data_IF_975345406719
#
_entry.id   IF_975345406719
#
_cell.length_a   1.000
_cell.length_b   1.000
_cell.length_c   1.000
_cell.angle_alpha   90.00
_cell.angle_beta   90.00
_cell.angle_gamma   90.00
#
_symmetry.space_group_name_H-M   'P 1'
#
loop_
_entity.id
_entity.type
_entity.pdbx_description
1 polymer ?
#
# COMPACT_ATOMS: atom_id res chain seq x y z
N UNK A 1 32.70 -3.56 24.29
CA UNK A 1 31.83 -3.24 24.57
C UNK A 1 30.74 -2.02 24.87
N UNK A 2 30.80 -1.66 24.73
CA UNK A 2 29.87 -0.16 24.98
C UNK A 2 28.25 -0.43 25.07
N UNK A 3 27.42 -0.31 25.91
CA UNK A 3 26.29 -0.17 25.97
C UNK A 3 25.31 1.00 25.67
N UNK A 4 24.55 0.23 24.86
CA UNK A 4 23.76 1.66 23.75
C UNK A 4 22.75 2.08 24.82
N UNK A 5 23.01 3.01 25.49
CA UNK A 5 21.83 3.71 26.89
C UNK A 5 20.40 4.26 25.56
N UNK A 6 19.37 3.24 26.10
CA UNK A 6 18.12 3.09 25.56
C UNK A 6 17.77 5.19 25.71
N UNK A 7 17.67 5.52 25.00
CA UNK A 7 17.16 7.12 25.35
C UNK A 7 15.94 7.22 25.18
N UNK A 8 15.36 6.70 26.18
CA UNK A 8 13.81 7.14 26.60
C UNK A 8 13.98 8.87 26.24
N UNK A 9 13.61 8.79 24.91
CA UNK A 9 12.44 10.26 24.59
C UNK A 9 11.41 9.83 23.14
N UNK A 10 10.75 10.52 23.59
CA UNK A 10 9.32 10.34 22.77
C UNK A 10 9.57 9.62 21.67
N UNK A 11 8.91 8.52 22.18
CA UNK A 11 8.76 7.38 20.79
C UNK A 11 7.60 7.71 19.88
N UNK A 12 7.77 8.15 18.38
CA UNK A 12 7.24 8.53 17.68
C UNK A 12 5.17 7.65 17.23
N UNK A 13 5.75 6.35 18.24
CA UNK A 13 4.65 5.64 18.38
C UNK A 13 3.30 5.96 19.29
N UNK A 14 3.96 7.24 19.83
CA UNK A 14 2.85 7.82 20.82
C UNK A 14 2.23 8.82 20.19
N UNK A 15 2.40 9.47 19.23
CA UNK A 15 2.02 10.65 18.49
C UNK A 15 0.80 9.78 17.28
N UNK A 16 0.90 8.75 17.01
CA UNK A 16 0.09 7.46 16.20
C UNK A 16 -0.97 6.92 16.53
N UNK A 17 -1.94 7.37 16.69
CA UNK A 17 -3.11 6.87 17.64
C UNK A 17 -3.32 5.36 17.51
N UNK A 18 -3.53 4.40 18.22
CA UNK A 18 -3.84 2.93 18.53
C UNK A 18 -4.56 2.31 17.71
N UNK A 19 -3.99 1.88 16.50
CA UNK A 19 -5.27 1.01 15.39
C UNK A 19 -5.32 -0.42 15.67
N UNK A 20 -7.07 -0.49 15.37
CA UNK A 20 -6.78 -2.47 15.18
C UNK A 20 -6.69 -2.67 13.68
N UNK A 21 -5.62 -3.52 14.36
CA UNK A 21 -4.60 -4.61 12.96
C UNK A 21 -5.20 -6.14 13.02
N UNK A 22 -6.39 -6.64 13.71
CA UNK A 22 -7.18 -7.62 13.60
C UNK A 22 -7.27 -7.77 12.22
N UNK A 23 -7.28 -8.90 11.92
CA UNK A 23 -7.92 -9.52 10.57
C UNK A 23 -7.21 -9.17 9.35
N UNK A 24 -6.12 -8.47 9.41
CA UNK A 24 -5.10 -8.18 8.70
C UNK A 24 -4.16 -9.19 7.67
N UNK A 25 -4.34 -10.33 8.71
CA UNK A 25 -3.41 -11.86 8.23
C UNK A 25 -4.62 -12.34 7.32
N UNK A 26 -5.93 -12.19 7.15
CA UNK A 26 -6.81 -13.15 6.51
C UNK A 26 -6.79 -12.71 5.04
N UNK A 27 -6.91 -12.99 4.11
CA UNK A 27 -6.54 -12.68 2.57
C UNK A 27 -8.15 -13.10 1.95
N UNK A 28 -9.17 -12.32 2.51
CA UNK A 28 -10.55 -13.02 2.36
C UNK A 28 -11.06 -12.30 0.94
N UNK A 29 -10.45 -11.24 0.92
CA UNK A 29 -11.31 -10.66 -0.27
C UNK A 29 -10.62 -10.29 -1.52
N UNK A 30 -11.24 -10.30 -2.95
CA UNK A 30 -10.46 -10.45 -4.31
C UNK A 30 -10.31 -8.86 -4.49
N UNK A 31 -9.35 -8.34 -4.94
CA UNK A 31 -9.44 -7.09 -5.58
C UNK A 31 -9.22 -7.43 -7.22
N UNK A 32 -9.68 -6.87 -7.97
CA UNK A 32 -9.17 -6.82 -9.83
C UNK A 32 -9.11 -5.22 -9.87
N UNK A 33 -7.49 -5.47 -10.95
CA UNK A 33 -6.98 -4.24 -11.46
C UNK A 33 -7.16 -4.83 -12.31
N UNK A 34 -7.05 -3.99 -13.75
CA UNK A 34 -6.50 -4.21 -15.31
C UNK A 34 -5.08 -2.71 -15.09
N UNK A 35 -3.74 -3.45 -15.55
CA UNK A 35 -3.07 -2.57 -15.59
C UNK A 35 -2.38 -2.43 -16.76
N UNK A 36 -1.85 -1.49 -17.29
CA UNK A 36 -1.02 -1.68 -18.26
C UNK A 36 0.23 -2.79 -18.66
N UNK A 37 0.55 -3.19 -19.65
CA UNK A 37 1.48 -3.71 -19.82
C UNK A 37 3.07 -3.12 -18.86
N UNK A 38 3.79 -2.40 -19.24
CA UNK A 38 4.67 -1.75 -18.46
C UNK A 38 4.66 -1.61 -16.81
N UNK A 39 3.44 -1.30 -16.49
CA UNK A 39 2.93 -1.47 -15.11
C UNK A 39 3.27 -3.12 -14.98
N UNK A 40 3.02 -3.93 -15.01
CA UNK A 40 2.59 -5.50 -15.19
C UNK A 40 4.52 -6.00 -15.67
N UNK A 41 4.98 -5.76 -15.99
CA UNK A 41 6.94 -6.07 -16.49
C UNK A 41 7.42 -5.55 -15.59
N UNK A 42 7.67 -4.17 -14.56
CA UNK A 42 7.98 -3.83 -13.86
C UNK A 42 7.82 -4.01 -12.36
N UNK A 43 6.60 -4.77 -11.86
CA UNK A 43 6.30 -5.78 -11.01
C UNK A 43 6.26 -6.92 -10.95
N UNK A 44 6.77 -7.88 -12.07
CA UNK A 44 7.54 -8.81 -12.61
C UNK A 44 8.88 -8.35 -11.85
N UNK A 45 9.90 -7.75 -12.18
CA UNK A 45 10.93 -7.28 -12.16
C UNK A 45 11.03 -7.55 -10.76
N UNK A 46 10.60 -6.37 -9.99
CA UNK A 46 10.52 -5.93 -8.49
C UNK A 46 10.21 -7.48 -7.50
N UNK A 47 9.07 -7.82 -8.22
CA UNK A 47 8.72 -9.14 -7.35
C UNK A 47 10.16 -10.01 -7.45
N UNK A 48 10.61 -10.43 -9.01
CA UNK A 48 11.77 -11.15 -8.81
C UNK A 48 12.68 -10.83 -8.09
N UNK A 49 13.46 -9.66 -7.99
CA UNK A 49 14.45 -9.14 -7.22
C UNK A 49 13.89 -8.90 -5.50
N UNK A 50 13.16 -8.86 -5.28
CA UNK A 50 12.30 -9.31 -3.33
C UNK A 50 12.15 -10.55 -3.41
N UNK A 51 12.10 -11.47 -3.99
CA UNK A 51 12.09 -12.75 -4.03
C UNK A 51 10.28 -12.98 -3.61
N UNK A 52 9.72 -11.85 -3.77
CA UNK A 52 8.25 -11.92 -3.45
C UNK A 52 7.41 -12.62 -4.35
N UNK A 53 6.32 -12.50 -4.26
CA UNK A 53 4.73 -12.84 -5.11
C UNK A 53 3.86 -11.25 -5.33
N UNK A 54 3.54 -10.85 -6.65
CA UNK A 54 2.89 -9.85 -6.66
C UNK A 54 1.51 -9.27 -5.95
N UNK A 55 1.20 -10.32 -5.17
CA UNK A 55 0.11 -10.72 -3.97
C UNK A 55 0.72 -9.59 -2.81
N UNK A 56 1.77 -10.21 -2.11
CA UNK A 56 2.76 -9.69 -1.07
C UNK A 56 2.84 -8.49 -0.95
N UNK A 57 3.61 -8.16 -2.35
CA UNK A 57 4.30 -7.07 -2.45
C UNK A 57 3.25 -5.82 -2.47
N UNK A 58 1.92 -6.10 -3.21
CA UNK A 58 1.12 -5.35 -3.70
C UNK A 58 0.30 -5.11 -2.07
N UNK A 59 0.39 -6.27 -1.65
CA UNK A 59 -0.21 -5.75 -0.28
C UNK A 59 0.56 -5.23 0.77
N UNK A 60 1.22 -5.52 1.08
CA UNK A 60 2.47 -4.32 1.73
C UNK A 60 2.31 -3.25 1.14
N UNK A 61 2.27 -2.53 0.22
CA UNK A 61 2.47 -1.33 -0.34
C UNK A 61 0.96 -0.71 -0.19
N UNK A 62 -0.25 -1.47 -0.40
CA UNK A 62 -1.44 -0.97 0.11
C UNK A 62 -1.79 -0.65 1.62
N UNK A 63 -1.08 -1.94 2.19
CA UNK A 63 -0.76 -1.66 4.03
C UNK A 63 0.26 -0.11 4.44
N UNK A 64 1.10 0.00 3.36
CA UNK A 64 1.94 1.21 3.69
C UNK A 64 1.39 2.33 3.47
N UNK A 65 0.35 2.61 2.14
CA UNK A 65 -0.50 3.27 1.58
C UNK A 65 -1.34 4.53 2.77
N UNK A 66 -2.19 2.94 3.45
CA UNK A 66 -3.28 3.40 4.60
C UNK A 66 -2.66 3.29 5.88
N UNK A 67 -1.68 2.72 6.29
CA UNK A 67 -1.24 2.62 7.77
C UNK A 67 0.42 3.43 7.73
N UNK A 68 0.81 3.47 6.78
CA UNK A 68 1.95 4.14 6.70
C UNK A 68 3.20 3.41 7.30
N UNK A 69 4.44 3.70 6.65
CA UNK A 69 5.71 2.97 6.46
C UNK A 69 5.95 2.34 7.86
N UNK A 70 5.92 3.55 9.04
CA UNK A 70 5.62 3.17 10.36
C UNK A 70 5.06 2.25 10.57
N UNK A 71 4.28 2.04 10.53
CA UNK A 71 3.52 0.87 11.27
C UNK A 71 3.67 -0.37 10.41
N UNK A 72 4.10 -0.39 9.03
CA UNK A 72 4.02 -1.77 8.50
C UNK A 72 5.06 -2.50 9.03
N UNK A 73 6.08 -1.51 9.80
CA UNK A 73 7.49 -2.40 10.10
C UNK A 73 7.33 -2.13 11.50
N UNK A 74 6.55 -1.98 12.29
CA UNK A 74 5.47 -2.12 13.57
C UNK A 74 5.12 -3.65 13.16
N UNK A 75 4.52 -3.50 12.15
CA UNK A 75 3.56 -4.56 11.95
C UNK A 75 4.73 -6.08 12.23
N UNK A 76 5.81 -6.02 11.41
CA UNK A 76 6.82 -6.68 11.60
C UNK A 76 7.37 -7.09 12.35
N UNK A 77 8.12 -6.27 13.18
CA UNK A 77 8.55 -6.34 14.30
C UNK A 77 8.12 -6.75 15.92
N UNK A 78 6.80 -6.63 15.23
CA UNK A 78 6.05 -7.26 16.77
C UNK A 78 5.45 -8.37 16.16
N UNK A 79 5.12 -9.05 14.66
CA UNK A 79 4.58 -9.95 14.51
C UNK A 79 2.79 -10.07 14.28
N UNK A 80 2.78 -8.59 13.88
CA UNK A 80 1.04 -8.65 14.00
C UNK A 80 0.57 -8.12 12.89
N UNK A 81 -0.94 -7.91 12.58
CA UNK A 81 -1.74 -7.70 11.64
C UNK A 81 -1.04 -8.37 10.02
N UNK A 82 -0.02 -7.87 9.45
CA UNK A 82 0.10 -8.96 7.79
C UNK A 82 0.69 -9.94 8.21
N UNK A 83 1.72 -9.70 9.91
CA UNK A 83 2.87 -10.76 9.72
C UNK A 83 2.16 -11.41 11.17
N UNK A 84 1.14 -12.00 11.47
CA UNK A 84 0.49 -12.58 12.29
C UNK A 84 0.58 -13.96 11.84
N UNK A 85 1.10 -14.98 12.50
CA UNK A 85 1.27 -16.26 11.94
C UNK A 85 -0.12 -16.71 11.71
N UNK A 86 -0.40 -16.65 10.25
CA UNK A 86 -1.72 -17.49 9.51
C UNK A 86 -2.11 -18.83 10.17
N UNK A 87 -3.34 -19.26 10.34
CA UNK A 87 -3.56 -20.67 10.33
C UNK A 87 -3.38 -21.18 8.65
N UNK A 88 -3.10 -22.48 8.68
CA UNK A 88 -2.55 -23.03 7.52
C UNK A 88 -3.34 -23.06 6.38
N UNK A 89 -3.64 -21.37 6.03
CA UNK A 89 -4.55 -21.35 4.46
C UNK A 89 -3.71 -21.98 2.87
N UNK A 90 -3.78 -22.80 2.42
CA UNK A 90 -3.11 -23.33 1.09
C UNK A 90 -3.29 -22.30 0.11
N UNK A 91 -2.22 -22.00 -0.61
CA UNK A 91 -2.60 -21.19 -1.74
C UNK A 91 -2.44 -22.51 -2.85
N UNK A 92 -3.29 -22.40 -3.61
CA UNK A 92 -2.93 -23.05 -4.91
C UNK A 92 -2.20 -21.84 -5.89
N UNK A 93 -0.85 -22.00 -5.79
CA UNK A 93 0.05 -21.94 -6.78
C UNK A 93 -0.28 -22.41 -8.34
N UNK A 94 -1.65 -22.06 -9.00
CA UNK A 94 -1.70 -22.12 -10.26
C UNK A 94 -0.90 -21.61 -10.99
N UNK A 95 -0.03 -22.15 -11.75
CA UNK A 95 0.91 -21.35 -13.12
C UNK A 95 0.28 -21.20 -13.67
N UNK A 96 -0.33 -20.04 -14.10
CA UNK A 96 -0.55 -18.96 -15.28
C UNK A 96 0.56 -19.48 -16.34
N UNK A 97 -0.38 -20.26 -17.39
CA UNK A 97 0.54 -20.44 -18.78
C UNK A 97 0.38 -19.25 -19.40
N UNK A 98 1.73 -19.01 -20.01
CA UNK A 98 2.22 -18.15 -20.57
C UNK A 98 1.29 -18.29 -22.52
N UNK A 99 0.79 -17.29 -22.49
CA UNK A 99 -0.02 -17.21 -23.97
C UNK A 99 0.92 -17.12 -24.88
N UNK A 100 1.03 -17.73 -25.86
CA UNK A 100 2.48 -17.71 -27.37
C UNK A 100 1.99 -16.52 -28.60
N UNK A 101 1.15 -15.45 -28.27
CA UNK A 101 1.29 -14.94 -29.34
C UNK A 101 1.15 -13.27 -28.10
N UNK A 102 2.36 -12.14 -28.95
CA UNK A 102 2.19 -10.71 -28.40
C UNK A 102 1.02 -10.02 -29.73
N UNK A 103 -0.14 -9.75 -29.15
CA UNK A 103 -1.01 -8.89 -29.39
C UNK A 103 -0.80 -7.32 -29.02
N UNK A 104 -0.55 -6.43 -30.12
CA UNK A 104 -0.35 -5.44 -30.12
C UNK A 104 -1.62 -4.73 -30.24
N UNK A 105 -2.27 -4.03 -29.31
CA UNK A 105 -3.09 -2.55 -29.30
C UNK A 105 -3.91 -2.75 -28.24
N UNK A 106 -4.04 -2.13 -27.08
CA UNK A 106 -5.17 -1.90 -26.15
C UNK A 106 -4.55 -3.27 -25.29
N UNK A 107 -3.08 -3.31 -24.39
CA UNK A 107 -2.87 -4.63 -23.79
C UNK A 107 -3.09 -3.91 -22.41
N UNK A 108 -3.94 -4.11 -21.98
CA UNK A 108 -4.50 -4.35 -20.01
C UNK A 108 -4.79 -5.54 -20.16
N UNK A 109 -3.89 -5.92 -18.25
CA UNK A 109 -3.37 -7.33 -18.08
C UNK A 109 -4.75 -6.87 -16.48
N UNK A 110 -5.49 -8.44 -16.66
CA UNK A 110 -6.00 -8.32 -15.74
C UNK A 110 -5.27 -8.48 -14.24
N UNK A 111 -4.67 -7.86 -13.51
CA UNK A 111 -4.59 -8.20 -11.85
C UNK A 111 -5.76 -9.02 -11.06
N UNK A 112 -5.69 -9.93 -10.52
CA UNK A 112 -6.14 -10.64 -9.19
C UNK A 112 -5.32 -10.36 -8.10
N UNK A 113 -5.66 -9.83 -7.07
CA UNK A 113 -4.88 -9.79 -5.90
C UNK A 113 -5.77 -10.53 -5.05
N UNK A 114 -5.24 -11.01 -3.76
CA UNK A 114 -6.11 -10.94 -2.60
C UNK A 114 -5.83 -10.52 -1.21
N UNK A 115 -6.51 -9.95 -0.84
CA UNK A 115 -5.67 -8.98 -0.02
C UNK A 115 -7.23 -8.77 1.45
N UNK A 116 -6.54 -8.30 2.72
CA UNK A 116 -7.48 -8.24 3.78
C UNK A 116 -8.57 -7.30 3.00
N UNK A 117 -10.07 -7.36 3.76
CA UNK A 117 -11.06 -6.33 3.61
C UNK A 117 -10.53 -5.59 4.32
N UNK A 118 -9.90 -5.15 5.58
CA UNK A 118 -9.92 -3.67 6.21
C UNK A 118 -8.91 -3.07 4.75
N UNK A 119 -7.76 -3.51 4.17
CA UNK A 119 -7.33 -2.98 2.92
C UNK A 119 -8.12 -2.96 1.93
N UNK A 120 -9.12 -3.52 1.21
CA UNK A 120 -9.97 -2.88 0.32
C UNK A 120 -10.89 -1.60 0.64
N UNK A 121 -11.30 -2.05 2.02
CA UNK A 121 -12.41 -0.86 2.66
C UNK A 121 -11.80 0.30 2.71
N UNK A 122 -10.62 0.45 3.15
CA UNK A 122 -9.65 1.41 3.10
C UNK A 122 -9.51 2.06 1.40
N UNK A 123 -9.10 1.34 0.94
CA UNK A 123 -8.84 1.69 -0.69
C UNK A 123 -10.24 2.46 -1.05
N UNK A 124 -11.66 1.25 -0.83
CA UNK A 124 -12.64 2.14 -1.56
C UNK A 124 -13.21 3.45 -1.09
N UNK A 125 -12.87 3.20 0.31
CA UNK A 125 -13.03 5.40 0.87
C UNK A 125 -12.54 6.18 0.43
N UNK A 126 -11.10 5.57 -0.14
CA UNK A 126 -10.72 6.74 -0.89
C UNK A 126 -10.59 6.64 -2.14
N UNK A 127 -11.14 6.21 -2.72
CA UNK A 127 -11.37 5.79 -4.40
C UNK A 127 -12.84 7.21 -4.20
N UNK A 128 -13.96 6.53 -3.31
CA UNK A 128 -15.38 7.59 -2.79
C UNK A 128 -14.85 8.60 -2.88
N UNK A 129 -14.17 8.87 -1.84
CA UNK A 129 -13.62 10.63 -1.55
C UNK A 129 -12.78 11.05 -2.81
N UNK A 130 -12.07 9.83 -3.88
CA UNK A 130 -11.63 11.39 -5.18
C UNK A 130 -12.63 11.05 -5.93
N UNK A 131 -13.87 10.43 -6.27
CA UNK A 131 -15.09 10.49 -7.21
C UNK A 131 -14.46 9.70 -8.68
N UNK A 132 -13.81 8.62 -7.82
CA UNK A 132 -13.21 7.39 -9.25
C UNK A 132 -13.90 5.63 -8.29
N UNK A 133 -13.52 4.99 -9.30
CA UNK A 133 -13.72 4.06 -9.49
C UNK A 133 -12.47 2.95 -8.39
N UNK A 134 -13.05 2.25 -7.72
CA UNK A 134 -11.93 1.48 -6.83
C UNK A 134 -10.82 1.09 -7.47
N UNK A 135 -11.09 0.48 -8.91
CA UNK A 135 -10.61 0.01 -9.93
C UNK A 135 -9.39 1.19 -10.46
N UNK A 136 -10.09 1.85 -10.74
CA UNK A 136 -8.86 3.10 -11.69
C UNK A 136 -8.18 3.68 -10.07
N UNK A 137 -8.40 3.65 -9.16
CA UNK A 137 -7.73 4.47 -8.24
C UNK A 137 -6.68 3.01 -7.76
N UNK A 138 -7.19 1.95 -7.74
CA UNK A 138 -5.58 1.00 -7.10
C UNK A 138 -4.83 1.18 -8.25
N UNK A 139 -5.26 1.37 -9.62
CA UNK A 139 -4.30 1.20 -11.06
C UNK A 139 -3.34 2.34 -10.94
N UNK A 140 -3.88 3.58 -10.22
CA UNK A 140 -3.12 4.70 -10.61
C UNK A 140 -2.15 5.02 -9.29
N UNK A 141 -2.53 4.30 -8.00
CA UNK A 141 -2.16 3.93 -6.71
C UNK A 141 -0.31 3.35 -7.57
N UNK A 142 -1.07 2.33 -8.04
CA UNK A 142 0.26 0.97 -8.49
C UNK A 142 1.60 1.52 -9.82
N UNK A 143 0.59 2.69 -10.51
CA UNK A 143 1.51 3.15 -11.59
C UNK A 143 2.55 4.69 -10.91
N UNK A 144 1.55 5.28 -10.13
CA UNK A 144 2.66 5.89 -9.40
C UNK A 144 3.59 5.61 -8.19
N UNK A 145 3.44 4.37 -8.04
CA UNK A 145 4.17 3.30 -7.18
C UNK A 145 5.63 3.49 -7.88
N UNK A 146 5.31 2.71 -9.11
CA UNK A 146 6.60 1.88 -9.55
C UNK A 146 7.00 3.18 -10.99
N UNK A 147 6.31 4.02 -11.17
CA UNK A 147 6.73 4.95 -12.36
C UNK A 147 7.00 6.80 -11.82
N UNK A 148 6.23 6.72 -10.44
CA UNK A 148 6.68 8.51 -9.76
C UNK A 148 5.14 8.74 -10.15
N UNK A 149 5.72 10.12 -9.16
CA UNK A 149 3.71 11.02 -9.22
C UNK A 149 3.33 10.99 -10.40
N UNK A 150 4.09 11.40 -11.49
CA UNK A 150 3.90 12.17 -13.25
C UNK A 150 3.05 11.55 -13.71
N UNK A 151 3.19 9.71 -13.71
CA UNK A 151 2.32 9.29 -14.59
C UNK A 151 1.11 8.69 -14.12
N UNK A 152 0.53 8.67 -12.68
CA UNK A 152 -0.64 9.03 -12.05
C UNK A 152 -1.97 9.67 -12.84
N UNK A 153 -2.77 9.66 -12.87
CA UNK A 153 -3.98 10.68 -13.49
C UNK A 153 -3.87 11.65 -12.35
N UNK A 154 -3.75 13.18 -12.89
CA UNK A 154 -3.69 14.13 -12.07
C UNK A 154 -4.91 14.77 -10.95
N UNK A 155 -5.98 13.71 -11.39
CA UNK A 155 -7.18 14.02 -10.74
C UNK A 155 -7.29 13.46 -9.74
N UNK A 156 -6.25 12.61 -9.40
CA UNK A 156 -6.29 11.59 -8.39
C UNK A 156 -4.89 12.26 -7.04
N UNK A 157 -4.03 12.58 -7.55
CA UNK A 157 -3.10 13.33 -6.73
C UNK A 157 -3.19 14.93 -5.91
N UNK A 158 -4.56 15.14 -6.46
CA UNK A 158 -5.24 16.48 -5.66
C UNK A 158 -5.29 15.84 -4.18
N UNK A 159 -5.55 14.94 -4.04
CA UNK A 159 -5.38 14.14 -2.44
C UNK A 159 -4.20 14.16 -1.92
N UNK A 160 -3.27 13.87 -2.55
CA UNK A 160 -1.89 13.74 -2.19
C UNK A 160 -1.85 15.68 -1.98
N UNK A 161 -2.45 16.42 -2.74
CA UNK A 161 -2.16 18.26 -2.27
C UNK A 161 -2.53 18.51 -1.11
N UNK A 162 -3.77 17.47 -1.23
CA UNK A 162 -4.58 17.82 0.00
C UNK A 162 -3.57 17.38 1.28
N UNK A 163 -2.83 16.81 1.39
CA UNK A 163 -1.84 16.34 2.23
C UNK A 163 -0.81 17.66 2.79
N UNK A 164 -0.35 18.60 1.82
CA UNK A 164 0.05 19.46 1.58
C UNK A 164 -0.55 20.73 2.46
N UNK A 165 -1.53 20.61 2.34
CA UNK A 165 -2.26 21.57 3.45
C UNK A 165 -2.47 21.29 4.94
N UNK A 166 -2.49 20.23 5.20
CA UNK A 166 -2.24 19.43 5.94
C UNK A 166 -0.95 19.47 7.23
N UNK A 167 0.10 19.37 6.71
CA UNK A 167 1.63 19.87 6.56
C UNK A 167 1.76 21.37 6.96
N UNK A 168 1.00 21.77 6.18
CA UNK A 168 0.93 23.62 6.47
C UNK A 168 0.38 23.81 7.66
N UNK A 169 -0.72 23.28 7.91
CA UNK A 169 -1.29 23.19 9.13
C UNK A 169 -1.04 22.85 10.22
N UNK A 170 -0.18 21.82 10.13
CA UNK A 170 0.50 21.54 11.37
C UNK A 170 2.04 22.65 11.33
N UNK A 171 2.29 23.37 10.95
CA UNK A 171 3.48 23.87 10.62
C UNK A 171 3.08 25.35 11.41
N UNK A 172 2.01 25.55 10.88
CA UNK A 172 1.34 26.93 11.74
C UNK A 172 0.85 26.86 12.89
N UNK A 173 0.13 25.58 13.61
CA UNK A 173 -0.34 24.84 14.66
C UNK A 173 1.16 24.71 15.74
N UNK A 174 2.09 24.73 15.15
CA UNK A 174 3.46 24.83 16.08
C UNK A 174 3.97 26.34 16.27
N UNK A 175 4.15 27.15 15.17
CA UNK A 175 4.08 28.47 15.68
C UNK A 175 3.47 29.23 16.75
N UNK A 176 1.94 28.80 16.84
CA UNK A 176 0.93 29.21 17.49
C UNK A 176 1.36 28.81 19.12
N UNK A 177 1.59 27.43 19.08
CA UNK A 177 2.34 26.70 20.42
C UNK A 177 3.19 27.66 20.97
N UNK A 178 4.19 28.03 20.44
CA UNK A 178 5.39 29.14 20.84
C UNK A 178 5.44 30.20 21.13
N UNK A 179 4.20 30.90 20.83
CA UNK A 179 4.13 32.26 21.25
C UNK A 179 3.04 32.78 22.36
N UNK A 180 3.37 31.69 23.22
CA UNK A 180 2.66 31.54 24.69
C UNK A 180 3.45 31.45 25.65
#
# INVERSE_FOLDING_TARGET
>A
MAGLQQVSGDRLSELIPTRDYSNLNRQDCQLRVWLPDPVKRSLEEICEINETSMTAYLTEYFATYLFGHHELLRMRAKGIGLYELKPLTRYNMESVAVPTEPDLGKNIFALKIWVPDKIKDGLRSLAERAGVTLGEFSRALICAHLFGYEYGKSKLMNITMLNENVAQEWENALIDNEAF
#
